data_IF_287263242631
#
_entry.id   IF_287263242631
#
_cell.length_a   1.000
_cell.length_b   1.000
_cell.length_c   1.000
_cell.angle_alpha   90.00
_cell.angle_beta   90.00
_cell.angle_gamma   90.00
#
_symmetry.space_group_name_H-M   'P 1'
#
loop_
_entity.id
_entity.type
_entity.pdbx_description
1 polymer ?
#
# COMPACT_ATOMS: atom_id res chain seq x y z
N UNK A 1 16.04 -7.32 5.24
CA UNK A 1 14.63 -6.66 5.46
C UNK A 1 14.44 -5.42 4.21
N UNK A 2 13.14 -5.78 3.51
CA UNK A 2 12.84 -4.46 2.39
C UNK A 2 12.14 -3.40 2.74
N UNK A 3 13.42 -2.85 2.32
CA UNK A 3 13.34 -1.34 2.81
C UNK A 3 11.93 -0.67 2.06
N UNK A 4 10.79 0.19 2.82
CA UNK A 4 9.75 1.25 2.22
C UNK A 4 10.40 2.34 2.05
N UNK A 5 10.38 3.00 1.12
CA UNK A 5 10.73 4.61 1.20
C UNK A 5 8.83 5.33 0.97
N UNK A 6 8.00 4.95 0.26
CA UNK A 6 6.93 5.23 0.13
C UNK A 6 5.63 4.60 0.25
N UNK A 7 4.52 4.80 0.53
CA UNK A 7 3.00 4.17 0.81
C UNK A 7 2.22 5.22 -0.06
N UNK A 8 1.45 4.08 -0.61
CA UNK A 8 0.66 4.72 -1.27
C UNK A 8 -0.87 4.39 -1.34
N UNK A 9 -2.27 5.11 -0.81
CA UNK A 9 -3.16 4.52 -0.31
C UNK A 9 -3.98 4.89 -1.45
N UNK A 10 -5.16 4.17 -1.96
CA UNK A 10 -6.31 3.97 -2.85
C UNK A 10 -7.75 4.20 -2.49
N UNK A 11 -8.18 5.63 -2.21
CA UNK A 11 -9.26 5.86 -1.65
C UNK A 11 -10.67 5.88 -2.50
N UNK A 12 -10.63 5.51 -3.98
CA UNK A 12 -11.31 5.19 -4.79
C UNK A 12 -12.53 4.08 -4.69
N UNK A 13 -12.24 3.36 -4.07
CA UNK A 13 -13.14 1.84 -4.44
C UNK A 13 -13.54 1.61 -2.95
N UNK A 14 -14.68 0.80 -2.59
CA UNK A 14 -15.05 0.61 -1.27
C UNK A 14 -13.76 -0.81 -0.73
N UNK A 15 -12.78 -0.96 -1.11
CA UNK A 15 -11.60 -1.66 -0.62
C UNK A 15 -10.53 -0.45 -1.06
N UNK A 16 -9.72 -0.33 0.12
CA UNK A 16 -8.49 0.46 -0.10
C UNK A 16 -7.35 -0.41 -0.27
N UNK A 17 -6.54 0.32 -1.27
CA UNK A 17 -5.48 -0.68 -1.70
C UNK A 17 -4.44 0.19 -1.37
N UNK A 18 -3.55 -0.76 -0.80
CA UNK A 18 -1.96 -0.43 -0.41
C UNK A 18 -1.39 -0.85 -0.91
N UNK A 19 0.05 -0.06 -1.58
CA UNK A 19 1.07 -0.35 -2.23
C UNK A 19 2.47 0.19 -1.45
N UNK A 20 3.27 -0.51 -1.13
CA UNK A 20 4.69 0.15 -0.71
C UNK A 20 5.91 -0.06 -1.88
N UNK A 21 6.28 1.05 -1.94
CA UNK A 21 7.59 1.00 -2.99
C UNK A 21 8.92 1.11 -2.29
N UNK A 22 10.06 0.51 -2.59
CA UNK A 22 11.47 0.99 -2.26
C UNK A 22 11.59 2.17 -2.72
N UNK A 23 13.46 2.73 -2.69
CA UNK A 23 14.05 3.78 -2.30
C UNK A 23 14.04 4.36 -4.37
N UNK A 24 13.99 3.23 -4.89
CA UNK A 24 14.12 3.45 -6.05
C UNK A 24 12.67 3.21 -7.43
N UNK A 25 11.68 3.05 -6.10
CA UNK A 25 10.60 3.11 -6.86
C UNK A 25 9.89 1.51 -6.98
N UNK A 26 10.85 0.90 -6.68
CA UNK A 26 10.21 -1.05 -7.24
C UNK A 26 9.23 -1.48 -5.87
N UNK A 27 8.32 -2.30 -6.64
CA UNK A 27 6.93 -2.65 -5.63
C UNK A 27 7.74 -3.35 -5.18
N UNK A 28 7.17 -3.41 -4.13
CA UNK A 28 7.55 -3.95 -2.40
C UNK A 28 6.70 -4.75 -1.96
N UNK A 29 5.55 -4.40 -1.73
CA UNK A 29 4.19 -5.20 -2.01
C UNK A 29 3.18 -4.41 -2.67
N UNK A 30 2.25 -5.32 -2.52
CA UNK A 30 0.60 -4.96 -3.31
C UNK A 30 -0.76 -5.43 -2.38
N UNK A 31 -1.38 -4.58 -1.89
CA UNK A 31 -2.43 -5.58 -0.90
C UNK A 31 -3.54 -5.01 -0.65
N UNK A 32 -4.70 -5.30 -0.78
CA UNK A 32 -6.25 -4.75 -0.79
C UNK A 32 -6.32 -5.00 0.97
N UNK A 33 -6.83 -3.64 1.56
CA UNK A 33 -6.90 -4.01 2.67
C UNK A 33 -8.99 -3.43 2.71
N UNK A 34 -9.71 -4.27 3.87
CA UNK A 34 -11.04 -3.89 4.27
C UNK A 34 -11.06 -2.92 4.88
N UNK A 35 -12.36 -2.34 5.10
CA UNK A 35 -12.45 -1.04 5.65
C UNK A 35 -12.09 -1.33 6.96
N UNK A 36 -12.37 -2.62 7.69
CA UNK A 36 -12.18 -2.38 9.57
C UNK A 36 -10.61 -2.84 9.46
N UNK A 37 -9.71 -3.21 8.96
CA UNK A 37 -8.22 -2.84 8.54
C UNK A 37 -7.83 -1.71 8.42
N UNK A 38 -8.58 -0.82 8.30
CA UNK A 38 -7.95 0.63 8.11
C UNK A 38 -8.91 1.74 9.16
N UNK A 39 -9.72 1.21 10.00
CA UNK A 39 -10.26 2.00 11.27
C UNK A 39 -10.41 1.50 12.77
#
# INVERSE_FOLDING_TARGET
MKQISTIGLDLAKHIFQVHGAGPDGSPVFNRRLRRSEVL
#
